data_IF_354187445188
#
_entry.id   IF_354187445188
#
_cell.length_a   1.000
_cell.length_b   1.000
_cell.length_c   1.000
_cell.angle_alpha   90.00
_cell.angle_beta   90.00
_cell.angle_gamma   90.00
#
_symmetry.space_group_name_H-M   'P 1'
#
loop_
_entity.id
_entity.type
_entity.pdbx_description
1 polymer ?
#
# COMPACT_ATOMS: atom_id res chain seq x y z
N UNK A 1 6.66 -13.24 9.66
CA UNK A 1 6.45 -12.84 8.39
C UNK A 1 7.51 -11.23 8.56
N UNK A 2 8.52 -11.42 7.37
CA UNK A 2 9.38 -10.20 6.99
C UNK A 2 9.11 -9.37 6.04
N UNK A 3 9.32 -8.12 6.51
CA UNK A 3 8.90 -6.86 5.40
C UNK A 3 10.06 -6.41 5.19
N UNK A 4 10.93 -6.26 3.69
CA UNK A 4 12.04 -5.28 3.49
C UNK A 4 11.72 -3.88 2.67
N UNK A 5 12.44 -2.97 2.76
CA UNK A 5 11.98 -1.61 2.04
C UNK A 5 12.07 -1.92 0.43
N UNK A 6 11.25 -1.72 -0.21
CA UNK A 6 11.45 -1.38 -1.48
C UNK A 6 12.14 -0.16 -2.36
N UNK A 7 12.58 -0.92 -3.74
CA UNK A 7 13.31 0.46 -4.47
C UNK A 7 11.46 0.72 -5.56
N UNK A 8 11.59 1.35 -5.92
CA UNK A 8 10.37 2.19 -6.71
C UNK A 8 10.81 1.13 -8.14
N UNK A 9 11.58 0.68 -8.71
CA UNK A 9 11.13 -0.40 -9.79
C UNK A 9 10.50 -1.52 -9.72
N UNK A 10 9.91 -1.98 -8.25
CA UNK A 10 9.74 -3.63 -8.10
C UNK A 10 8.11 -2.92 -8.08
N UNK A 11 7.89 -1.70 -7.61
CA UNK A 11 6.69 -1.67 -7.25
C UNK A 11 5.40 -1.74 -8.56
N UNK A 12 4.25 -2.84 -7.88
CA UNK A 12 3.26 -3.20 -9.44
C UNK A 12 2.27 -2.60 -9.02
N UNK A 13 2.26 -1.38 -7.76
CA UNK A 13 1.08 -0.02 -7.31
C UNK A 13 2.31 1.62 -7.50
N UNK A 14 1.55 2.36 -7.99
CA UNK A 14 2.38 3.41 -7.89
C UNK A 14 1.64 3.96 -6.35
N UNK A 15 2.61 4.96 -5.51
CA UNK A 15 2.33 5.74 -5.11
C UNK A 15 1.19 6.48 -4.76
N UNK A 16 1.21 7.40 -6.12
CA UNK A 16 0.70 8.42 -6.19
C UNK A 16 -0.97 7.98 -6.61
N UNK A 17 -0.97 6.20 -6.67
CA UNK A 17 -2.46 5.59 -7.11
C UNK A 17 -3.23 5.35 -6.00
N UNK A 18 -2.04 4.86 -4.87
CA UNK A 18 -2.96 5.09 -3.78
C UNK A 18 -3.01 6.05 -2.66
N UNK A 19 -2.03 6.97 -2.41
CA UNK A 19 -3.06 8.62 -2.58
C UNK A 19 -4.26 8.94 -3.42
N UNK A 20 -4.41 8.75 -4.24
CA UNK A 20 -5.78 8.84 -5.09
C UNK A 20 -6.54 7.85 -4.71
N UNK A 21 -6.40 6.32 -4.39
CA UNK A 21 -7.50 5.62 -3.68
C UNK A 21 -7.94 5.85 -2.33
N UNK A 22 -6.66 6.25 -1.68
CA UNK A 22 -7.43 6.92 -0.11
C UNK A 22 -7.90 8.40 0.04
N UNK A 23 -7.93 9.39 -0.93
CA UNK A 23 -8.95 10.05 -0.96
C UNK A 23 -10.11 10.01 -1.97
N UNK A 24 -10.24 9.39 -2.72
CA UNK A 24 -11.55 9.04 -3.83
C UNK A 24 -11.87 7.39 -4.10
N UNK A 25 -11.45 6.84 -3.42
CA UNK A 25 -11.85 5.20 -2.83
C UNK A 25 -11.86 4.62 -4.29
N UNK A 26 -11.09 5.55 -5.41
CA UNK A 26 -10.79 4.60 -6.95
C UNK A 26 -10.10 3.43 -6.44
N UNK A 27 -9.97 2.30 -6.55
CA UNK A 27 -8.98 0.72 -7.26
C UNK A 27 -7.68 1.48 -7.93
N UNK A 28 -6.17 0.89 -7.53
CA UNK A 28 -5.49 1.23 -7.97
C UNK A 28 -4.96 0.59 -9.48
N UNK A 29 -4.36 0.37 -10.20
CA UNK A 29 -4.05 -0.24 -11.29
C UNK A 29 -2.76 -1.29 -11.33
N UNK A 30 -3.00 -2.15 -11.10
CA UNK A 30 -1.34 -3.23 -11.15
C UNK A 30 -0.79 -2.70 -12.71
N UNK A 31 0.43 -2.29 -12.25
CA UNK A 31 1.39 -2.10 -13.40
C UNK A 31 2.01 -3.33 -14.08
N UNK A 32 1.27 -4.33 -13.60
CA UNK A 32 2.02 -5.42 -14.34
C UNK A 32 1.20 -6.36 -15.03
N UNK A 33 -0.37 -6.28 -14.69
CA UNK A 33 -1.64 -6.48 -15.50
C UNK A 33 -2.47 -5.82 -16.00
N UNK A 34 -2.38 -4.34 -15.45
CA UNK A 34 -3.22 -3.47 -16.17
C UNK A 34 -4.35 -3.69 -15.47
N UNK A 35 -5.31 -4.50 -14.18
CA UNK A 35 -6.09 -5.21 -14.08
C UNK A 35 -6.28 -4.04 -12.21
N UNK A 36 -7.74 -4.07 -12.04
CA UNK A 36 -7.58 -2.65 -11.27
C UNK A 36 -7.15 -4.03 -9.72
N UNK A 37 -6.23 -3.29 -8.46
CA UNK A 37 -6.31 -4.44 -7.52
C UNK A 37 -7.45 -4.08 -6.71
N UNK A 38 -8.52 -5.28 -6.78
CA UNK A 38 -9.60 -5.30 -5.49
C UNK A 38 -9.37 -6.07 -4.33
N UNK A 39 -7.64 -6.75 -4.46
CA UNK A 39 -7.19 -7.67 -2.87
C UNK A 39 -6.75 -6.03 -2.01
N UNK A 40 -7.47 -5.78 -1.34
CA UNK A 40 -6.87 -4.05 -0.73
C UNK A 40 -7.04 -4.37 1.00
N UNK A 41 -6.21 -4.83 1.61
CA UNK A 41 -6.06 -4.87 3.34
C UNK A 41 -5.86 -3.52 3.76
N UNK A 42 -6.66 -2.72 4.73
CA UNK A 42 -6.34 -1.34 5.32
C UNK A 42 -6.29 -1.60 6.98
N UNK A 43 -4.76 -1.46 7.77
CA UNK A 43 -4.99 -2.05 9.15
C UNK A 43 -4.35 -0.67 9.60
N UNK A 44 -5.15 0.03 10.60
CA UNK A 44 -4.69 1.01 11.56
C UNK A 44 -3.40 0.22 12.48
N UNK A 45 -2.41 0.91 12.55
CA UNK A 45 -1.45 1.12 13.69
C UNK A 45 -1.38 1.83 14.69
N UNK A 46 -1.68 1.91 15.97
CA UNK A 46 -1.90 2.19 17.21
C UNK A 46 -0.74 2.04 17.91
N UNK A 47 -0.46 3.62 18.86
CA UNK A 47 0.48 2.99 19.69
C UNK A 47 0.53 4.40 20.84
N UNK A 48 0.18 3.61 22.47
CA UNK A 48 -0.09 4.41 23.18
C UNK A 48 -1.47 5.00 22.94
N UNK A 49 -2.48 4.45 22.14
CA UNK A 49 -3.81 4.72 22.11
C UNK A 49 -4.31 6.04 21.23
N UNK A 50 -3.48 6.28 20.37
CA UNK A 50 -3.12 7.29 19.07
C UNK A 50 -2.39 6.38 17.99
N UNK A 51 -3.51 6.78 16.99
CA UNK A 51 -3.29 6.04 15.33
C UNK A 51 -2.51 6.88 15.12
N UNK A 52 -1.23 6.18 14.93
CA UNK A 52 0.81 6.35 14.22
C UNK A 52 0.28 6.08 12.60
N UNK A 53 0.15 5.38 12.24
CA UNK A 53 -0.53 4.86 11.08
C UNK A 53 -1.54 4.27 10.50
N UNK A 54 -1.93 4.20 8.92
CA UNK A 54 -2.54 3.33 8.35
C UNK A 54 -1.89 2.87 7.30
N UNK A 55 -1.75 1.39 7.29
CA UNK A 55 -1.28 0.45 6.04
C UNK A 55 -2.07 -0.11 5.48
N UNK A 56 -1.84 -0.14 4.56
CA UNK A 56 -2.72 -0.95 3.09
C UNK A 56 -1.46 -1.61 2.07
N UNK A 57 -2.12 -3.01 2.49
CA UNK A 57 -1.86 -3.93 1.84
C UNK A 57 -2.47 -4.36 0.53
N UNK A 58 -1.89 -3.70 -0.63
CA UNK A 58 -1.67 -4.30 -1.82
C UNK A 58 -1.49 -5.87 -2.41
N UNK A 59 -2.47 -6.25 -3.08
CA UNK A 59 -2.13 -7.98 -3.04
C UNK A 59 -2.59 -8.55 -4.56
N UNK A 60 -1.28 -8.26 -5.31
CA UNK A 60 -1.14 -9.00 -7.14
C UNK A 60 -0.40 -9.88 -7.29
N UNK A 61 -0.32 -10.57 -7.89
CA UNK A 61 0.13 -11.86 -8.77
C UNK A 61 1.41 -12.61 -7.47
N UNK A 62 0.63 -12.52 -6.17
CA UNK A 62 1.34 -13.31 -5.87
C UNK A 62 2.08 -12.73 -4.45
N UNK A 63 2.35 -11.33 -5.02
CA UNK A 63 3.65 -10.50 -4.42
C UNK A 63 2.09 -9.41 -3.36
N UNK A 64 2.76 -8.98 -1.87
CA UNK A 64 2.07 -7.74 -1.00
C UNK A 64 2.88 -6.70 -0.97
N UNK A 65 2.35 -5.73 -1.67
CA UNK A 65 2.83 -4.60 -1.40
C UNK A 65 2.31 -3.81 -0.02
N UNK A 66 3.24 -3.13 0.90
CA UNK A 66 2.41 -2.43 2.36
C UNK A 66 2.36 -0.97 1.86
N UNK A 67 1.70 -0.27 1.87
CA UNK A 67 1.85 1.70 2.17
C UNK A 67 1.61 1.63 3.25
N UNK A 68 2.54 2.27 3.50
CA UNK A 68 2.31 2.78 5.45
C UNK A 68 1.92 4.65 4.87
N UNK A 69 0.76 5.11 5.88
CA UNK A 69 0.00 5.92 5.44
C UNK A 69 0.23 7.20 6.72
N UNK A 70 0.07 8.02 6.59
CA UNK A 70 0.20 8.90 7.88
C UNK A 70 -0.45 10.51 6.83
N UNK A 71 -1.71 10.49 7.64
CA UNK A 71 -2.47 11.60 7.40
C UNK A 71 -2.27 11.22 5.66
N UNK A 72 -3.13 10.49 5.00
CA UNK A 72 -3.60 10.43 3.60
C UNK A 72 -2.44 10.66 2.83
N UNK A 73 -0.65 10.52 3.27
CA UNK A 73 0.28 10.90 2.58
C UNK A 73 0.77 9.06 2.69
N UNK A 74 1.42 9.06 1.48
CA UNK A 74 1.99 7.58 1.73
C UNK A 74 3.82 8.06 2.33
N UNK A 75 4.01 7.07 3.58
CA UNK A 75 5.23 7.59 4.01
C UNK A 75 6.37 6.51 3.81
N UNK A 76 5.87 5.43 4.07
CA UNK A 76 6.95 4.19 3.64
C UNK A 76 5.61 3.26 2.75
N UNK A 77 6.91 2.47 1.88
CA UNK A 77 6.90 1.19 1.03
C UNK A 77 7.75 0.14 1.32
N UNK A 78 6.60 -1.05 1.36
CA UNK A 78 7.16 -2.07 2.38
C UNK A 78 6.64 -3.62 1.44
N UNK A 79 7.47 -4.18 0.88
CA UNK A 79 7.32 -5.60 -0.22
C UNK A 79 7.60 -6.60 0.90
N UNK A 80 6.40 -7.58 0.83
CA UNK A 80 6.49 -8.97 1.97
C UNK A 80 7.24 -9.60 0.37
N UNK A 81 8.64 -10.43 1.34
CA UNK A 81 9.24 -11.40 0.68
C UNK A 81 9.07 -12.76 1.10
#
# INVERSE_FOLDING_TARGET
>A
MTFSNQSDDDQFVYTDEVEKYIKTWKLPVCQKCEKPIDKIKMTRIEGKGKLIHIAYDFSCHGKVLRFLTNNGIVARVEEKI
#
